data_IF_584166823760
#
_entry.id   IF_584166823760
#
_cell.length_a   1.000
_cell.length_b   1.000
_cell.length_c   1.000
_cell.angle_alpha   90.00
_cell.angle_beta   90.00
_cell.angle_gamma   90.00
#
_symmetry.space_group_name_H-M   'P 1'
#
loop_
_entity.id
_entity.type
_entity.pdbx_description
1 polymer ?
#
# COMPACT_ATOMS: atom_id res chain seq x y z
N UNK A 1 24.78 -18.75 5.96
CA UNK A 1 24.20 -17.94 6.41
C UNK A 1 23.02 -17.29 5.38
N UNK A 2 21.50 -18.25 5.28
CA UNK A 2 20.64 -17.90 4.32
C UNK A 2 19.81 -17.05 4.83
N UNK A 3 18.96 -16.69 6.41
CA UNK A 3 18.65 -16.01 6.87
C UNK A 3 18.41 -14.47 6.82
N UNK A 4 20.01 -14.01 6.53
CA UNK A 4 20.17 -12.21 6.44
C UNK A 4 19.43 -11.73 5.12
N UNK A 5 19.26 -12.02 4.18
CA UNK A 5 18.09 -11.73 3.07
C UNK A 5 16.91 -11.86 3.20
N UNK A 6 16.58 -13.12 3.78
CA UNK A 6 15.08 -13.25 3.95
C UNK A 6 13.85 -12.12 4.78
N UNK A 7 14.79 -12.18 5.64
CA UNK A 7 13.77 -11.56 6.90
C UNK A 7 14.03 -10.17 6.56
N UNK A 8 12.59 -9.21 6.05
CA UNK A 8 12.59 -8.03 6.51
C UNK A 8 12.23 -7.47 7.68
N UNK A 9 12.44 -5.97 8.02
CA UNK A 9 11.96 -5.09 9.23
C UNK A 9 10.59 -5.42 9.08
N UNK A 10 10.13 -4.94 10.88
CA UNK A 10 8.61 -4.78 10.96
C UNK A 10 8.05 -3.57 9.97
N UNK A 11 8.83 -2.66 10.00
CA UNK A 11 8.85 -1.60 8.80
C UNK A 11 8.22 -1.38 7.35
N UNK A 12 9.68 -2.37 6.65
CA UNK A 12 9.02 -2.84 5.27
C UNK A 12 8.14 -3.87 5.11
N UNK A 13 8.27 -4.66 6.35
CA UNK A 13 6.66 -5.41 6.54
C UNK A 13 5.47 -4.84 6.37
N UNK A 14 5.08 -3.56 7.26
CA UNK A 14 4.40 -2.72 7.10
C UNK A 14 4.19 -2.37 5.68
N UNK A 15 5.03 -1.11 5.27
CA UNK A 15 4.97 -0.82 3.83
C UNK A 15 4.58 -1.50 2.84
N UNK A 16 5.29 -3.26 2.83
CA UNK A 16 4.67 -3.96 1.59
C UNK A 16 3.21 -4.32 1.90
N UNK A 17 2.85 -4.96 3.47
CA UNK A 17 1.08 -4.76 3.60
C UNK A 17 0.19 -3.66 3.01
N UNK A 18 0.64 -2.16 2.94
CA UNK A 18 0.14 -1.05 2.34
C UNK A 18 0.05 -1.14 1.33
N UNK A 19 1.15 -1.07 0.41
CA UNK A 19 1.32 -1.47 -1.21
C UNK A 19 0.15 -2.03 -1.82
N UNK A 20 0.78 -3.59 -1.06
CA UNK A 20 0.36 -4.43 -2.07
C UNK A 20 -1.87 -3.87 -2.16
N UNK A 21 -2.43 -2.76 -1.61
CA UNK A 21 -4.10 -2.52 -1.79
C UNK A 21 -3.91 -1.53 -2.58
N UNK A 22 -3.01 -0.87 -3.20
CA UNK A 22 -2.60 0.20 -4.31
C UNK A 22 -2.20 -0.56 -5.35
N UNK A 23 -1.37 -1.56 -5.50
CA UNK A 23 -0.86 -2.33 -6.74
C UNK A 23 -0.23 -3.76 -6.06
N UNK A 24 -0.02 -3.93 -7.19
CA UNK A 24 0.46 -5.15 -6.93
C UNK A 24 1.89 -5.84 -7.12
N UNK A 25 2.28 -6.16 -5.65
CA UNK A 25 3.80 -6.55 -5.35
C UNK A 25 4.48 -7.09 -6.04
N UNK A 26 6.13 -6.81 -6.44
CA UNK A 26 6.67 -8.38 -6.92
C UNK A 26 6.78 -9.62 -6.25
N UNK A 27 6.85 -10.35 -6.91
CA UNK A 27 7.07 -11.93 -6.67
C UNK A 27 7.73 -11.84 -5.58
N UNK A 28 9.32 -11.14 -5.01
CA UNK A 28 9.86 -11.60 -4.09
C UNK A 28 9.94 -10.66 -3.00
N UNK A 29 8.99 -9.39 -3.15
CA UNK A 29 8.12 -8.70 -1.69
C UNK A 29 7.44 -9.63 -1.26
N UNK A 30 6.23 -10.20 -2.32
CA UNK A 30 5.29 -11.36 -1.71
C UNK A 30 5.95 -12.37 -0.72
N UNK A 31 6.69 -13.45 -1.49
CA UNK A 31 7.86 -14.05 -0.43
C UNK A 31 8.26 -13.62 0.49
N UNK A 32 8.44 -12.53 0.44
CA UNK A 32 9.64 -12.02 1.73
C UNK A 32 8.58 -11.68 3.23
N UNK A 33 7.62 -11.22 2.61
CA UNK A 33 6.35 -10.77 3.56
C UNK A 33 5.33 -11.78 3.99
N UNK A 34 5.54 -13.40 3.35
CA UNK A 34 4.85 -14.03 3.27
C UNK A 34 5.54 -15.25 5.12
N UNK A 35 6.57 -14.79 4.73
CA UNK A 35 7.58 -15.36 5.42
C UNK A 35 7.96 -14.49 6.94
N UNK A 36 7.91 -13.66 6.53
CA UNK A 36 7.39 -12.36 8.01
C UNK A 36 6.43 -12.67 8.54
N UNK A 37 5.20 -13.09 8.10
CA UNK A 37 3.80 -12.63 8.39
C UNK A 37 3.74 -14.26 9.78
N UNK A 38 4.25 -15.21 8.68
CA UNK A 38 4.23 -16.10 9.49
C UNK A 38 4.85 -16.19 11.14
N UNK A 39 6.19 -15.50 11.65
CA UNK A 39 6.85 -15.56 12.37
C UNK A 39 6.41 -14.03 13.17
N UNK A 40 5.99 -13.15 12.63
CA UNK A 40 5.80 -11.90 13.60
C UNK A 40 4.15 -11.52 13.57
N UNK A 41 3.62 -11.95 15.15
CA UNK A 41 2.52 -11.87 15.54
C UNK A 41 1.81 -10.66 15.05
N UNK A 42 2.49 -9.64 15.10
CA UNK A 42 2.24 -8.08 15.27
C UNK A 42 1.93 -7.53 13.77
N UNK A 43 3.21 -8.19 12.83
CA UNK A 43 2.41 -7.39 11.64
C UNK A 43 1.25 -8.40 10.85
N UNK A 44 1.20 -9.81 11.08
CA UNK A 44 0.16 -10.33 11.02
C UNK A 44 -1.15 -10.01 11.63
N UNK A 45 -1.50 -9.16 13.01
CA UNK A 45 -2.05 -8.75 12.76
C UNK A 45 -2.64 -6.95 12.08
N UNK A 46 -1.87 -6.75 11.72
CA UNK A 46 -1.80 -5.04 11.11
C UNK A 46 -2.22 -5.41 10.09
N UNK A 47 -1.92 -6.55 9.14
CA UNK A 47 -2.56 -7.16 7.91
C UNK A 47 -3.88 -7.52 8.40
N UNK A 48 -4.72 -7.96 8.99
CA UNK A 48 -5.66 -8.33 9.16
C UNK A 48 -6.72 -7.26 9.46
N UNK A 49 -6.36 -5.93 10.00
CA UNK A 49 -6.78 -4.73 10.15
C UNK A 49 -6.88 -3.57 8.92
N UNK A 50 -5.47 -4.62 8.13
CA UNK A 50 -5.59 -3.14 7.36
C UNK A 50 -6.26 -3.43 6.21
N UNK A 51 -6.67 -5.22 5.80
CA UNK A 51 -7.92 -6.36 5.22
C UNK A 51 -8.62 -5.77 5.30
N UNK A 52 -9.41 -5.67 6.75
CA UNK A 52 -10.79 -5.40 6.92
C UNK A 52 -11.24 -3.73 6.46
N UNK A 53 -10.00 -3.37 6.91
CA UNK A 53 -10.19 -1.31 6.57
C UNK A 53 -10.52 -1.31 5.39
N UNK A 54 -9.46 -1.96 4.12
CA UNK A 54 -9.87 -2.18 2.82
C UNK A 54 -10.70 -2.51 2.11
N UNK A 55 -10.86 -3.77 2.67
CA UNK A 55 -12.49 -4.05 2.48
C UNK A 55 -13.72 -3.75 2.60
N UNK A 56 -14.39 -2.68 4.10
CA UNK A 56 -15.19 -1.83 4.09
C UNK A 56 -14.92 -0.47 3.54
N UNK A 57 -14.18 0.18 3.03
CA UNK A 57 -13.68 1.93 2.51
C UNK A 57 -13.54 1.70 1.45
N UNK A 58 -13.77 0.50 0.67
CA UNK A 58 -13.50 0.18 -1.09
C UNK A 58 -14.50 0.50 -2.01
N UNK A 59 -15.36 0.22 -1.31
CA UNK A 59 -17.04 0.13 -1.79
C UNK A 59 -17.60 1.79 -0.97
N UNK A 60 -16.76 2.53 0.00
CA UNK A 60 -17.62 3.57 0.02
C UNK A 60 -17.78 4.84 -1.42
N UNK A 61 -18.45 4.58 -1.81
CA UNK A 61 -18.95 5.43 -2.89
C UNK A 61 -19.27 6.84 -2.05
N UNK A 62 -18.41 7.91 -2.42
CA UNK A 62 -18.42 9.35 -2.29
C UNK A 62 -19.49 9.90 -3.35
N UNK A 63 -19.95 10.29 -3.02
CA UNK A 63 -20.59 11.64 -3.77
C UNK A 63 -20.26 12.57 -4.63
N UNK A 64 -18.67 13.17 -3.79
CA UNK A 64 -18.27 14.28 -4.14
C UNK A 64 -17.36 13.61 -5.13
N UNK A 65 -17.91 14.55 -6.32
CA UNK A 65 -16.73 14.37 -7.35
C UNK A 65 -16.15 15.91 -7.71
N UNK A 66 -15.13 15.93 -8.07
CA UNK A 66 -14.29 17.75 -8.44
C UNK A 66 -15.28 17.95 -9.65
N UNK A 67 -15.67 19.41 -9.20
CA UNK A 67 -15.57 20.12 -10.51
C UNK A 67 -14.27 19.95 -11.53
N UNK A 68 -15.42 20.57 -12.97
CA UNK A 68 -14.28 20.19 -13.90
C UNK A 68 -13.06 21.23 -13.77
N UNK A 69 -13.86 22.51 -13.14
CA UNK A 69 -12.29 23.27 -12.72
C UNK A 69 -11.33 22.99 -11.66
N UNK A 70 -12.12 22.51 -11.03
CA UNK A 70 -11.02 21.67 -10.09
C UNK A 70 -10.31 20.34 -10.64
N UNK A 71 -10.79 19.75 -11.25
CA UNK A 71 -9.61 19.11 -12.16
C UNK A 71 -8.75 19.58 -13.04
N UNK A 72 -9.04 20.80 -14.08
CA UNK A 72 -7.78 21.52 -14.99
C UNK A 72 -7.06 22.09 -14.27
N UNK A 73 -7.76 22.65 -12.46
CA UNK A 73 -6.54 23.44 -11.74
C UNK A 73 -5.42 22.34 -10.59
N UNK A 74 -5.84 21.70 -10.86
CA UNK A 74 -5.28 20.22 -10.52
C UNK A 74 -4.22 19.49 -11.41
N UNK A 75 -5.10 19.10 -12.47
CA UNK A 75 -3.86 18.96 -13.62
C UNK A 75 -2.89 19.84 -13.96
N UNK A 76 -3.20 21.04 -13.96
CA UNK A 76 -2.04 21.94 -14.20
C UNK A 76 -1.15 22.09 -13.25
N UNK A 77 -1.36 22.40 -11.79
CA UNK A 77 -0.61 21.94 -11.07
C UNK A 77 0.15 20.45 -11.13
N UNK A 78 -0.12 19.88 -11.41
CA UNK A 78 0.59 18.44 -11.25
C UNK A 78 1.05 18.52 -12.43
N UNK A 79 1.05 19.31 -13.67
CA UNK A 79 1.52 19.21 -14.99
C UNK A 79 2.97 20.39 -14.81
N UNK A 80 3.02 21.39 -13.81
CA UNK A 80 4.04 22.33 -13.52
C UNK A 80 5.35 21.24 -12.36
N UNK A 81 5.19 20.75 -11.49
CA UNK A 81 5.71 19.63 -10.67
C UNK A 81 6.60 18.70 -11.64
N UNK A 82 5.81 18.27 -12.39
CA UNK A 82 6.26 17.40 -13.44
C UNK A 82 6.81 17.40 -14.43
N UNK A 83 7.15 18.86 -14.68
CA UNK A 83 7.92 19.44 -15.92
C UNK A 83 8.83 19.94 -14.91
N UNK A 84 10.17 18.87 -15.45
CA UNK A 84 11.64 19.12 -15.23
C UNK A 84 12.10 20.17 -15.93
#
# INVERSE_FOLDING_TARGET
MIFKNTMITCESATQFISQKEEHRLSVSRRIKLFIHLAICKFCRLFEMQNRFLIHHIKHASTTASLSEFEKEALQNKINSELKK
#
